data_IF_823810440097
#
_entry.id   IF_823810440097
#
_cell.length_a   1.000
_cell.length_b   1.000
_cell.length_c   1.000
_cell.angle_alpha   90.00
_cell.angle_beta   90.00
_cell.angle_gamma   90.00
#
_symmetry.space_group_name_H-M   'P 1'
#
loop_
_entity.id
_entity.type
_entity.pdbx_description
1 polymer ?
#
# COMPACT_ATOMS: atom_id res chain seq x y z
N UNK A 1 -23.57 -6.38 -22.75
CA UNK A 1 -23.95 -5.48 -21.48
C UNK A 1 -25.32 -6.43 -20.89
N UNK A 2 -26.62 -6.25 -21.31
CA UNK A 2 -27.33 -7.03 -20.98
C UNK A 2 -27.64 -8.88 -20.25
N UNK A 3 -26.55 -9.33 -21.52
CA UNK A 3 -26.35 -10.71 -21.14
C UNK A 3 -25.56 -11.44 -20.13
N UNK A 4 -24.89 -9.99 -19.93
CA UNK A 4 -23.41 -10.40 -18.73
C UNK A 4 -23.96 -10.11 -17.29
N UNK A 5 -25.14 -8.91 -17.19
CA UNK A 5 -26.11 -8.51 -16.18
C UNK A 5 -27.10 -9.71 -15.58
N UNK A 6 -27.09 -10.63 -16.64
CA UNK A 6 -28.14 -11.80 -16.50
C UNK A 6 -27.69 -12.81 -15.82
N UNK A 7 -26.09 -13.04 -15.98
CA UNK A 7 -25.12 -14.10 -16.08
C UNK A 7 -25.00 -13.52 -14.28
N UNK A 8 -24.76 -11.83 -14.20
CA UNK A 8 -24.18 -11.75 -12.63
C UNK A 8 -25.59 -11.68 -11.56
N UNK A 9 -26.39 -11.91 -12.23
CA UNK A 9 -27.79 -11.84 -11.44
C UNK A 9 -27.95 -13.76 -11.34
N UNK A 10 -27.91 -14.35 -12.24
CA UNK A 10 -27.81 -15.88 -11.77
C UNK A 10 -26.87 -16.12 -11.03
N UNK A 11 -25.30 -15.12 -11.23
CA UNK A 11 -24.07 -15.38 -10.46
C UNK A 11 -24.49 -15.51 -9.36
N UNK A 12 -25.09 -14.35 -8.47
CA UNK A 12 -25.85 -13.68 -7.13
C UNK A 12 -26.36 -14.75 -6.47
N UNK A 13 -27.27 -15.54 -7.67
CA UNK A 13 -28.36 -16.10 -6.69
C UNK A 13 -27.86 -18.01 -6.59
N UNK A 14 -26.98 -18.20 -7.40
CA UNK A 14 -26.13 -19.54 -7.20
C UNK A 14 -24.83 -19.53 -6.06
N UNK A 15 -24.25 -20.65 -5.60
CA UNK A 15 -23.33 -20.26 -4.74
C UNK A 15 -21.91 -20.21 -5.75
N UNK A 16 -21.74 -18.58 -6.08
CA UNK A 16 -20.70 -18.52 -6.91
C UNK A 16 -19.08 -17.98 -5.93
N UNK A 17 -18.27 -19.04 -6.99
CA UNK A 17 -16.98 -18.88 -6.23
C UNK A 17 -16.56 -17.79 -5.91
N UNK A 18 -16.16 -17.20 -4.55
CA UNK A 18 -15.69 -15.49 -4.87
C UNK A 18 -14.70 -15.32 -5.73
N UNK A 19 -13.56 -15.94 -6.63
CA UNK A 19 -12.89 -15.95 -7.53
C UNK A 19 -13.96 -15.19 -8.90
N UNK A 20 -14.51 -15.88 -9.13
CA UNK A 20 -15.94 -14.82 -10.28
C UNK A 20 -16.52 -13.42 -9.72
N UNK A 21 -16.93 -13.97 -8.74
CA UNK A 21 -17.06 -12.58 -8.23
C UNK A 21 -15.91 -11.33 -8.47
N UNK A 22 -14.69 -11.60 -7.71
CA UNK A 22 -14.00 -10.72 -7.71
C UNK A 22 -13.45 -10.39 -9.11
N UNK A 23 -13.12 -11.13 -10.16
CA UNK A 23 -12.99 -10.87 -11.30
C UNK A 23 -13.86 -10.04 -12.00
N UNK A 24 -15.48 -10.18 -11.72
CA UNK A 24 -16.15 -9.36 -12.75
C UNK A 24 -16.35 -7.75 -11.74
N UNK A 25 -16.54 -7.85 -10.35
CA UNK A 25 -16.13 -6.50 -9.45
C UNK A 25 -14.95 -5.29 -9.92
N UNK A 26 -13.51 -6.32 -10.49
CA UNK A 26 -12.61 -5.32 -10.63
C UNK A 26 -12.40 -4.93 -12.09
N UNK A 27 -12.93 -5.75 -13.17
CA UNK A 27 -13.83 -5.56 -14.61
C UNK A 27 -14.17 -4.24 -14.22
N UNK A 28 -15.76 -4.05 -14.02
CA UNK A 28 -16.62 -3.37 -14.01
C UNK A 28 -16.97 -2.60 -12.73
N UNK A 29 -16.16 -1.05 -13.20
CA UNK A 29 -16.07 -0.29 -12.19
C UNK A 29 -17.27 0.28 -11.75
N UNK A 30 -18.47 0.33 -12.88
CA UNK A 30 -19.28 1.10 -13.07
C UNK A 30 -20.94 -0.43 -12.20
N UNK A 31 -20.23 -1.50 -11.87
CA UNK A 31 -21.65 -2.93 -11.15
C UNK A 31 -22.09 -2.30 -10.21
N UNK A 32 -21.66 -1.79 -9.37
CA UNK A 32 -22.26 -1.28 -8.13
C UNK A 32 -23.75 -0.28 -8.70
N UNK A 33 -23.55 1.03 -9.46
CA UNK A 33 -24.55 1.81 -10.28
C UNK A 33 -25.78 0.87 -10.89
N UNK A 34 -24.99 -0.42 -11.78
CA UNK A 34 -25.71 -1.04 -12.78
C UNK A 34 -26.51 -2.01 -12.15
N UNK A 35 -26.28 -2.68 -10.58
CA UNK A 35 -26.56 -3.46 -10.05
C UNK A 35 -27.98 -2.55 -9.61
N UNK A 36 -27.80 -1.23 -8.54
CA UNK A 36 -28.89 -0.57 -8.21
C UNK A 36 -29.74 -0.27 -9.13
N UNK A 37 -29.48 0.28 -10.29
CA UNK A 37 -30.40 0.41 -11.26
C UNK A 37 -31.27 -0.74 -11.67
N UNK A 38 -31.01 -1.86 -11.87
CA UNK A 38 -31.14 -3.12 -12.29
C UNK A 38 -32.44 -3.89 -11.25
N UNK A 39 -31.65 -3.97 -9.46
CA UNK A 39 -32.64 -4.76 -9.03
C UNK A 39 -32.93 -3.76 -8.17
N UNK A 40 -32.80 -2.50 -7.39
CA UNK A 40 -33.72 -1.69 -6.87
C UNK A 40 -32.01 -1.23 -5.32
N UNK A 41 -31.81 -2.97 -5.33
CA UNK A 41 -30.60 -3.23 -4.09
C UNK A 41 -28.92 -2.53 -3.87
N UNK A 42 -28.40 -2.34 -3.11
CA UNK A 42 -27.02 -2.11 -2.71
C UNK A 42 -26.75 -3.57 -3.13
N UNK A 43 -25.74 -3.77 -3.99
CA UNK A 43 -24.45 -4.84 -4.11
C UNK A 43 -23.80 -5.09 -2.52
N UNK A 44 -23.39 -3.90 -2.03
CA UNK A 44 -22.45 -3.76 -0.88
C UNK A 44 -23.62 -5.04 0.02
N UNK A 45 -24.65 -4.48 0.33
CA UNK A 45 -25.30 -4.87 1.41
C UNK A 45 -25.53 -6.83 1.22
N UNK A 46 -26.39 -6.84 0.01
CA UNK A 46 -26.53 -8.50 -0.31
C UNK A 46 -24.84 -9.37 -0.26
N UNK A 47 -23.90 -8.50 -0.58
CA UNK A 47 -22.34 -9.13 -0.45
C UNK A 47 -22.19 -9.50 1.08
N UNK A 48 -22.99 -8.51 2.03
CA UNK A 48 -22.75 -8.73 3.62
C UNK A 48 -23.56 -9.97 3.93
N UNK A 49 -24.77 -10.18 3.55
CA UNK A 49 -25.79 -11.46 3.51
C UNK A 49 -25.54 -12.45 2.92
N UNK A 50 -24.72 -12.61 2.18
CA UNK A 50 -23.55 -13.87 1.74
C UNK A 50 -22.57 -14.73 3.17
N UNK A 51 -23.46 -15.45 3.50
CA UNK A 51 -22.57 -16.06 4.57
C UNK A 51 -21.19 -17.22 4.23
N UNK A 52 -20.54 -15.98 3.72
CA UNK A 52 -19.25 -16.43 3.12
C UNK A 52 -17.60 -16.02 3.70
N UNK A 53 -16.65 -16.69 4.35
CA UNK A 53 -15.45 -15.75 4.95
C UNK A 53 -14.83 -14.81 3.92
N UNK A 54 -15.62 -14.37 2.64
CA UNK A 54 -14.32 -13.78 1.56
C UNK A 54 -15.92 -12.06 1.80
N UNK A 55 -17.43 -12.28 2.38
CA UNK A 55 -17.85 -10.84 2.47
C UNK A 55 -17.26 -10.13 2.88
N UNK A 56 -15.96 -9.81 3.64
CA UNK A 56 -15.47 -8.61 4.56
C UNK A 56 -14.49 -8.06 3.10
N UNK A 57 -13.36 -9.10 2.66
CA UNK A 57 -12.49 -8.57 1.48
C UNK A 57 -13.61 -8.15 0.21
N UNK A 58 -14.77 -8.58 -0.93
CA UNK A 58 -15.75 -8.23 -1.13
C UNK A 58 -16.35 -6.78 -1.15
N UNK A 59 -16.65 -6.66 0.00
CA UNK A 59 -17.13 -5.43 0.49
C UNK A 59 -15.81 -4.50 0.54
N UNK A 60 -14.94 -4.67 1.12
CA UNK A 60 -13.43 -3.53 0.59
C UNK A 60 -13.04 -3.36 -0.98
N UNK A 61 -13.00 -4.01 -1.77
CA UNK A 61 -12.70 -4.09 -2.93
C UNK A 61 -13.54 -3.41 -3.79
N UNK A 62 -15.09 -3.14 -3.36
CA UNK A 62 -15.83 -2.26 -3.83
C UNK A 62 -15.81 -0.76 -3.27
N UNK A 63 -15.12 -0.31 -2.05
CA UNK A 63 -14.59 0.92 -1.61
C UNK A 63 -13.96 1.87 -2.81
N UNK A 64 -14.89 2.89 -3.26
CA UNK A 64 -13.09 3.89 -3.62
C UNK A 64 -12.37 4.00 -3.13
N UNK A 65 -11.06 4.14 -3.78
CA UNK A 65 -9.66 3.98 -3.31
C UNK A 65 -9.85 5.24 -1.62
N UNK A 66 -10.40 5.98 -1.83
CA UNK A 66 -10.35 7.37 -0.57
C UNK A 66 -11.35 6.59 0.42
N UNK A 67 -12.32 6.12 0.38
CA UNK A 67 -13.14 5.03 1.23
C UNK A 67 -12.60 4.60 2.13
N UNK A 68 -11.72 3.46 0.65
CA UNK A 68 -11.19 2.25 1.62
C UNK A 68 -9.86 2.13 2.63
N UNK A 69 -9.09 4.16 2.20
CA UNK A 69 -8.08 4.11 3.05
C UNK A 69 -9.00 4.57 4.51
N UNK A 70 -9.61 5.53 4.52
CA UNK A 70 -10.59 5.69 5.78
C UNK A 70 -10.90 4.20 6.36
N UNK A 71 -11.71 3.04 5.97
CA UNK A 71 -11.44 1.87 6.84
C UNK A 71 -10.49 0.59 6.98
N UNK A 72 -9.10 0.97 6.20
CA UNK A 72 -8.15 0.43 6.33
C UNK A 72 -7.65 0.93 8.00
N UNK A 73 -7.25 2.67 7.94
CA UNK A 73 -6.93 3.26 9.19
C UNK A 73 -8.06 3.21 10.28
N UNK A 74 -9.07 3.09 10.05
CA UNK A 74 -9.86 3.08 10.77
C UNK A 74 -9.63 1.46 11.58
N UNK A 75 -9.26 0.17 10.87
CA UNK A 75 -9.54 -1.28 11.46
C UNK A 75 -8.04 -1.18 12.09
N UNK A 76 -6.95 -0.02 11.61
CA UNK A 76 -5.87 -0.36 12.39
C UNK A 76 -5.08 0.82 13.08
N UNK A 77 -6.09 1.25 13.16
CA UNK A 77 -5.02 2.95 13.96
C UNK A 77 -4.73 2.40 15.49
N UNK A 78 -5.33 1.43 16.24
CA UNK A 78 -4.83 1.26 17.24
C UNK A 78 -4.06 -0.20 17.71
N UNK A 79 -3.33 -0.88 16.60
CA UNK A 79 -2.34 -1.87 16.36
C UNK A 79 -1.12 -1.20 15.83
N UNK A 80 -0.16 -2.09 15.98
CA UNK A 80 0.82 -1.91 15.40
C UNK A 80 0.85 -1.89 13.80
N UNK A 81 -0.22 -2.70 12.95
CA UNK A 81 0.16 -2.82 11.45
C UNK A 81 -0.47 -1.27 11.17
N UNK A 82 -0.56 -0.58 11.96
CA UNK A 82 -0.86 1.00 11.20
C UNK A 82 0.52 1.61 10.17
N UNK A 83 1.57 1.28 10.85
CA UNK A 83 2.85 1.91 10.51
C UNK A 83 2.51 0.94 8.99
N UNK A 84 2.75 -0.74 8.63
CA UNK A 84 2.46 -1.07 7.30
C UNK A 84 1.07 -0.68 6.52
N UNK A 85 -0.01 -0.38 7.50
CA UNK A 85 -1.00 0.44 6.80
C UNK A 85 -0.59 1.90 5.88
N UNK A 86 -0.30 2.86 6.87
CA UNK A 86 0.55 3.84 6.44
C UNK A 86 1.65 3.95 5.06
N UNK A 87 2.37 2.84 5.03
CA UNK A 87 3.46 2.63 4.08
C UNK A 87 2.51 2.02 3.04
N UNK A 88 2.04 1.29 2.94
CA UNK A 88 0.94 1.16 1.45
C UNK A 88 0.12 2.05 0.86
N UNK A 89 -0.51 3.16 1.87
CA UNK A 89 -1.32 3.76 1.27
C UNK A 89 -0.24 4.91 0.61
N UNK A 90 0.97 5.34 1.70
CA UNK A 90 1.72 6.78 1.24
C UNK A 90 2.66 6.62 0.02
N UNK A 91 3.20 5.43 0.10
CA UNK A 91 4.17 4.76 -0.73
C UNK A 91 3.96 4.31 -2.15
N UNK A 92 2.90 3.94 -2.33
CA UNK A 92 2.23 3.90 -3.67
C UNK A 92 1.43 5.23 -4.36
N UNK A 93 1.61 6.49 -3.87
CA UNK A 93 1.36 7.22 -4.63
C UNK A 93 2.61 8.03 -5.22
N UNK A 94 2.61 8.25 -6.06
CA UNK A 94 3.29 9.29 -7.12
C UNK A 94 2.85 11.03 -6.86
N UNK A 95 3.65 11.37 -6.90
CA UNK A 95 3.85 13.20 -6.01
C UNK A 95 2.53 14.17 -6.90
N UNK A 96 1.62 13.82 -7.39
CA UNK A 96 0.58 14.16 -8.33
C UNK A 96 -0.66 13.78 -7.31
N UNK A 97 -0.80 12.33 -6.95
CA UNK A 97 -1.45 11.73 -6.44
C UNK A 97 -1.39 11.59 -4.99
N UNK A 98 -0.31 11.89 -4.38
CA UNK A 98 -0.36 12.68 -2.82
C UNK A 98 -0.61 14.05 -2.69
N UNK A 99 -0.87 14.93 -3.69
CA UNK A 99 -1.13 15.96 -3.36
C UNK A 99 -2.99 15.78 -3.48
N UNK A 100 -3.27 15.37 -4.73
CA UNK A 100 -4.64 14.91 -4.90
C UNK A 100 -5.66 14.30 -3.46
N UNK A 101 -4.49 13.19 -2.34
CA UNK A 101 -4.85 12.32 -1.62
C UNK A 101 -4.69 13.07 -0.56
N UNK A 102 -3.93 14.33 -0.18
CA UNK A 102 -3.82 15.11 1.36
C UNK A 102 -5.33 15.88 0.69
N UNK A 103 -5.43 17.08 -0.07
CA UNK A 103 -6.47 17.50 -0.23
C UNK A 103 -8.02 16.77 -0.20
N UNK A 104 -7.90 15.62 -0.45
CA UNK A 104 -8.93 14.76 -0.43
C UNK A 104 -9.23 14.07 0.95
N UNK A 105 -8.14 13.60 1.98
CA UNK A 105 -8.12 13.26 2.95
C UNK A 105 -9.07 13.75 4.15
N UNK A 106 -9.88 12.89 4.55
CA UNK A 106 -10.60 13.58 5.64
C UNK A 106 -10.64 12.20 6.44
N UNK A 107 -10.22 11.78 7.80
CA UNK A 107 -10.56 10.80 8.54
C UNK A 107 -11.05 11.35 9.89
N UNK A 108 -13.04 11.75 10.22
CA UNK A 108 -13.41 11.94 11.16
C UNK A 108 -13.24 13.20 11.67
N UNK A 109 -12.77 14.27 10.02
CA UNK A 109 -12.84 15.66 10.75
C UNK A 109 -11.50 16.10 10.67
N UNK A 110 -10.33 15.09 10.60
CA UNK A 110 -9.11 15.59 10.81
C UNK A 110 -8.43 15.35 9.49
N UNK A 111 -7.48 16.20 9.09
CA UNK A 111 -6.54 16.39 8.17
C UNK A 111 -5.58 15.29 8.01
N UNK A 112 -4.57 15.26 7.07
CA UNK A 112 -3.59 14.17 7.57
C UNK A 112 -2.43 13.72 7.99
N UNK A 113 -1.92 15.15 8.28
CA UNK A 113 -0.81 15.93 9.09
C UNK A 113 -1.15 15.52 10.18
N UNK A 114 -2.52 16.22 10.48
CA UNK A 114 -3.16 16.19 12.33
C UNK A 114 -2.94 14.45 12.61
N UNK A 115 -3.68 13.79 11.42
CA UNK A 115 -3.78 12.53 11.41
C UNK A 115 -2.32 11.58 12.00
N UNK A 116 -1.53 11.58 10.87
CA UNK A 116 -0.25 11.10 11.67
C UNK A 116 0.11 11.24 12.62
N UNK A 117 0.02 12.62 13.49
CA UNK A 117 0.79 13.72 14.37
C UNK A 117 0.05 12.91 15.95
N UNK A 118 -1.30 12.53 16.03
CA UNK A 118 -1.78 11.77 16.55
C UNK A 118 -1.81 10.00 16.79
N UNK A 119 -1.15 10.02 15.81
CA UNK A 119 -1.70 8.52 15.71
C UNK A 119 0.05 8.02 15.98
N UNK A 120 0.72 8.65 15.60
CA UNK A 120 2.22 7.57 15.56
C UNK A 120 3.07 8.30 16.56
N UNK A 121 3.43 7.90 17.82
CA UNK A 121 3.84 8.46 19.11
C UNK A 121 5.53 8.71 18.61
N UNK A 122 5.76 7.77 18.00
CA UNK A 122 7.44 8.05 17.52
C UNK A 122 7.50 9.25 16.52
N UNK A 123 8.23 10.01 17.34
CA UNK A 123 8.60 11.23 16.20
C UNK A 123 9.81 11.25 15.08
N UNK A 124 10.68 10.12 15.41
CA UNK A 124 10.78 10.17 13.86
C UNK A 124 10.38 9.10 12.68
N UNK A 125 9.50 8.30 13.29
CA UNK A 125 8.70 7.14 11.90
C UNK A 125 7.53 8.59 11.74
N UNK A 126 6.78 9.32 12.86
CA UNK A 126 5.98 10.95 12.46
C UNK A 126 6.60 11.48 10.96
N UNK A 127 7.99 11.93 11.56
CA UNK A 127 8.59 12.99 10.53
C UNK A 127 8.94 12.21 8.80
N UNK A 128 9.07 10.81 9.08
CA UNK A 128 9.19 10.25 7.95
C UNK A 128 7.69 10.33 6.98
N UNK A 129 6.74 9.80 8.13
CA UNK A 129 5.22 10.12 6.76
C UNK A 129 5.11 10.94 6.75
N UNK A 130 5.21 12.48 7.33
CA UNK A 130 4.87 13.37 6.92
C UNK A 130 5.47 14.27 6.00
N UNK A 131 7.08 13.86 5.65
CA UNK A 131 7.61 14.13 4.72
C UNK A 131 7.71 13.26 3.54
N UNK A 132 6.54 12.22 3.45
CA UNK A 132 6.36 11.46 2.26
C UNK A 132 4.87 12.09 2.01
N UNK A 133 4.42 12.81 2.72
CA UNK A 133 2.82 13.00 2.49
C UNK A 133 2.89 14.48 1.69
N UNK A 134 4.30 15.21 2.43
CA UNK A 134 3.95 16.45 1.73
C UNK A 134 4.47 16.51 -0.27
N UNK A 135 4.11 14.98 -0.88
CA UNK A 135 4.36 14.78 -2.51
C UNK A 135 5.35 15.46 -2.93
N UNK A 136 6.40 16.11 -2.35
CA UNK A 136 7.21 17.37 -2.73
C UNK A 136 8.62 16.74 -3.58
N UNK A 137 8.74 15.77 -4.07
CA UNK A 137 10.01 15.12 -4.44
C UNK A 137 10.59 15.80 -5.69
N UNK A 138 11.66 16.01 -5.79
CA UNK A 138 12.01 16.25 -7.04
C UNK A 138 11.95 15.57 -8.59
N UNK A 139 11.53 16.10 -9.69
CA UNK A 139 11.09 15.62 -10.75
C UNK A 139 12.58 15.41 -11.92
N UNK A 140 13.45 16.26 -11.24
CA UNK A 140 14.64 16.49 -12.27
C UNK A 140 15.96 16.12 -11.25
N UNK A 141 16.82 15.84 -12.17
CA UNK A 141 18.17 15.05 -11.72
C UNK A 141 19.20 16.70 -11.76
N UNK A 142 20.03 16.31 -10.66
CA UNK A 142 20.52 17.71 -10.42
C UNK A 142 22.19 17.30 -9.80
N UNK A 143 23.02 16.41 -10.80
CA UNK A 143 24.60 16.30 -10.33
C UNK A 143 25.22 16.88 -8.58
N UNK A 144 24.66 17.98 -8.89
CA UNK A 144 25.44 18.99 -8.18
C UNK A 144 24.89 18.72 -6.23
N UNK A 145 23.96 18.70 -6.48
CA UNK A 145 23.18 18.26 -5.60
C UNK A 145 23.27 16.75 -4.67
N UNK A 146 23.70 15.70 -5.75
CA UNK A 146 24.18 14.59 -5.61
C UNK A 146 25.48 14.57 -4.99
N UNK A 147 26.31 15.23 -5.71
CA UNK A 147 27.45 14.87 -5.09
C UNK A 147 27.73 15.57 -3.49
N UNK A 148 26.83 16.82 -3.20
CA UNK A 148 26.77 17.60 -1.68
C UNK A 148 26.19 16.36 -0.75
N UNK A 149 24.98 15.74 -1.28
CA UNK A 149 24.49 14.82 -0.67
C UNK A 149 25.23 13.68 -0.24
N UNK A 150 26.16 12.89 -1.24
CA UNK A 150 27.01 11.55 -0.94
C UNK A 150 28.13 12.21 -0.09
N UNK A 151 28.65 13.35 -0.09
CA UNK A 151 29.24 13.96 0.98
C UNK A 151 28.98 13.87 2.18
N UNK A 152 27.51 14.29 2.42
CA UNK A 152 27.37 14.93 3.67
C UNK A 152 26.85 13.08 4.27
N UNK A 153 26.16 12.30 3.74
CA UNK A 153 25.82 11.14 4.54
C UNK A 153 26.69 10.13 4.60
N UNK A 154 28.16 9.73 3.71
CA UNK A 154 29.31 9.44 4.07
C UNK A 154 29.82 10.34 5.27
N UNK A 155 30.19 11.38 5.45
CA UNK A 155 30.97 12.14 6.55
C UNK A 155 30.18 11.55 8.29
N UNK A 156 29.14 11.66 8.14
CA UNK A 156 28.34 11.84 9.50
C UNK A 156 28.45 10.87 10.31
N UNK A 157 28.86 10.80 11.44
CA UNK A 157 28.94 9.71 13.04
C UNK A 157 27.46 10.36 13.85
N UNK A 158 27.05 11.58 13.46
CA UNK A 158 25.93 11.78 14.13
C UNK A 158 24.79 11.32 13.96
N UNK A 159 24.07 10.50 14.94
CA UNK A 159 21.99 9.91 14.10
C UNK A 159 21.33 10.35 13.76
N UNK A 160 21.64 11.73 14.50
CA UNK A 160 19.83 13.16 14.00
C UNK A 160 19.98 13.37 12.67
N UNK A 161 21.33 13.76 12.54
CA UNK A 161 22.23 14.14 11.60
C UNK A 161 21.89 13.06 10.58
N UNK A 162 22.71 12.04 10.27
CA UNK A 162 22.31 10.92 9.54
C UNK A 162 20.79 11.01 9.16
N UNK A 163 19.82 10.26 10.32
CA UNK A 163 18.29 10.59 9.97
C UNK A 163 17.98 11.31 9.29
N UNK A 164 18.29 12.49 9.39
CA UNK A 164 17.66 13.97 8.71
C UNK A 164 18.32 13.84 7.14
N UNK A 165 19.30 13.47 6.63
CA UNK A 165 19.83 13.66 5.59
C UNK A 165 19.83 12.59 4.76
N UNK A 166 19.69 11.39 5.43
CA UNK A 166 18.69 10.06 4.38
C UNK A 166 17.21 10.60 4.39
N UNK A 167 16.33 10.79 4.83
CA UNK A 167 14.87 11.46 5.05
C UNK A 167 15.11 12.66 4.01
N UNK A 168 15.89 13.37 3.75
CA UNK A 168 15.83 14.28 2.59
C UNK A 168 16.28 13.85 1.75
N UNK A 169 17.31 12.88 1.53
CA UNK A 169 17.44 11.46 0.18
C UNK A 169 16.60 11.16 -0.43
N UNK A 170 15.41 10.15 0.18
CA UNK A 170 14.55 9.33 0.43
C UNK A 170 13.54 10.07 -0.20
N UNK A 171 12.98 11.25 0.61
CA UNK A 171 11.73 12.16 0.45
C UNK A 171 11.62 13.25 -0.61
N UNK A 172 12.90 13.80 -0.56
CA UNK A 172 13.24 15.01 -1.68
C UNK A 172 13.66 14.87 -2.99
N UNK A 173 14.96 13.52 -3.06
CA UNK A 173 14.93 13.62 -4.36
C UNK A 173 14.21 12.69 -5.33
N UNK A 174 14.87 12.87 -6.41
CA UNK A 174 14.13 11.82 -7.64
C UNK A 174 14.45 10.60 -7.50
N UNK A 175 13.94 9.22 -8.00
CA UNK A 175 14.47 7.67 -7.96
C UNK A 175 15.50 7.93 -8.80
N UNK A 176 16.48 8.54 -9.64
CA UNK A 176 17.01 8.44 -10.44
C UNK A 176 19.13 8.96 -9.00
N UNK A 177 18.75 9.79 -8.63
CA UNK A 177 19.64 10.51 -8.29
C UNK A 177 19.19 9.63 -6.64
N UNK A 178 18.92 8.74 -6.23
CA UNK A 178 18.32 7.95 -5.18
C UNK A 178 19.33 6.79 -5.31
N UNK A 179 19.15 5.79 -6.52
CA UNK A 179 19.73 4.83 -6.90
C UNK A 179 21.41 5.67 -7.01
N UNK A 180 21.73 6.15 -7.74
CA UNK A 180 23.18 6.98 -7.94
C UNK A 180 23.57 6.98 -7.02
N UNK A 181 23.31 7.83 -5.19
CA UNK A 181 23.59 8.37 -4.32
C UNK A 181 23.92 6.51 -3.40
N UNK A 182 22.77 6.08 -3.95
CA UNK A 182 23.07 4.10 -3.36
C UNK A 182 24.36 3.87 -4.10
N UNK A 183 24.25 3.73 -4.96
CA UNK A 183 25.92 3.29 -5.38
C UNK A 183 26.85 4.00 -5.21
N UNK A 184 27.10 4.55 -4.88
CA UNK A 184 28.39 5.87 -4.43
C UNK A 184 28.55 4.99 -3.30
N UNK A 185 27.42 5.36 -1.74
CA UNK A 185 28.21 5.08 -0.74
C UNK A 185 27.16 4.30 0.26
N UNK A 186 26.26 2.66 -0.66
CA UNK A 186 25.36 2.11 0.11
C UNK A 186 24.65 2.33 1.21
N UNK A 187 23.47 3.23 0.35
CA UNK A 187 22.23 3.53 1.44
C UNK A 187 21.75 2.85 2.21
N UNK A 188 22.04 1.15 2.27
CA UNK A 188 21.34 0.91 2.63
C UNK A 188 21.80 0.33 4.12
N UNK A 189 23.38 0.23 4.00
CA UNK A 189 24.26 0.27 5.33
C UNK A 189 24.27 1.44 5.75
N UNK A 190 24.61 2.84 5.54
CA UNK A 190 24.10 4.09 6.31
C UNK A 190 22.42 4.17 6.90
N UNK A 191 21.68 3.49 6.29
CA UNK A 191 20.15 3.54 6.92
C UNK A 191 20.36 2.48 7.68
N UNK A 192 20.91 1.27 7.70
CA UNK A 192 20.87 0.37 8.74
C UNK A 192 21.99 0.66 10.46
N UNK A 193 22.78 1.41 10.11
CA UNK A 193 23.29 2.12 11.36
C UNK A 193 23.11 3.09 12.18
N UNK A 194 21.28 3.74 11.59
CA UNK A 194 20.46 4.53 13.12
C UNK A 194 19.62 3.19 13.60
N UNK A 195 19.72 3.60 14.91
CA UNK A 195 19.39 3.08 16.28
C UNK A 195 18.49 2.60 16.26
N UNK A 196 17.22 3.24 16.00
CA UNK A 196 15.52 2.99 15.99
C UNK A 196 15.37 1.74 14.57
N UNK A 197 15.25 0.45 14.97
CA UNK A 197 14.86 -0.42 14.04
C UNK A 197 13.25 -0.31 13.30
N UNK A 198 12.22 0.21 13.79
CA UNK A 198 10.82 0.26 13.14
C UNK A 198 11.77 1.88 12.13
N UNK A 199 12.50 2.88 12.21
CA UNK A 199 12.92 4.01 11.45
C UNK A 199 13.62 3.43 10.62
N UNK A 200 14.43 2.54 10.67
CA UNK A 200 15.29 1.65 9.71
C UNK A 200 14.27 0.83 8.98
N UNK A 201 13.42 0.18 9.28
CA UNK A 201 12.31 -0.83 8.22
C UNK A 201 11.57 -0.04 7.64
N UNK A 202 11.33 1.06 7.71
CA UNK A 202 9.96 2.25 6.78
C UNK A 202 11.32 2.75 5.93
N UNK A 203 12.44 3.07 6.57
CA UNK A 203 13.51 3.92 5.27
C UNK A 203 13.76 3.02 3.85
N UNK A 204 14.37 1.54 4.45
CA UNK A 204 14.80 0.62 4.05
C UNK A 204 13.28 0.73 2.87
N UNK A 205 12.23 -0.16 3.69
CA UNK A 205 10.96 0.26 2.72
C UNK A 205 10.68 1.68 1.66
N UNK A 206 10.80 2.22 2.15
CA UNK A 206 10.68 3.33 1.44
C UNK A 206 11.81 3.43 0.28
N UNK A 207 13.06 3.18 0.40
CA UNK A 207 14.45 2.87 -0.59
C UNK A 207 13.83 1.36 -1.70
N UNK A 208 13.37 0.67 -0.85
CA UNK A 208 13.10 -0.43 -1.50
C UNK A 208 11.97 -0.55 -2.74
N UNK A 209 10.98 0.23 -2.57
CA UNK A 209 10.11 0.79 -3.70
C UNK A 209 10.72 1.86 -4.00
N UNK A 210 11.26 2.85 -4.34
CA UNK A 210 12.56 3.04 -5.74
C UNK A 210 13.30 2.05 -6.87
N UNK A 211 13.97 0.96 -5.62
CA UNK A 211 15.24 0.02 -6.27
C UNK A 211 14.10 -1.00 -7.30
N UNK A 212 13.35 -1.99 -6.38
CA UNK A 212 12.45 -2.89 -6.83
C UNK A 212 11.16 -2.47 -7.40
N UNK A 213 10.59 -1.57 -7.36
CA UNK A 213 9.33 -1.10 -7.37
C UNK A 213 8.39 -1.57 -6.12
N UNK A 214 7.01 -0.70 -5.83
CA UNK A 214 6.08 -0.39 -4.97
C UNK A 214 5.14 -1.66 -4.63
N UNK A 215 4.89 -2.51 -5.61
CA UNK A 215 4.26 -3.53 -5.36
C UNK A 215 5.25 -4.81 -5.03
N UNK A 216 6.15 -5.07 -5.81
CA UNK A 216 6.95 -6.18 -5.43
C UNK A 216 7.78 -5.58 -3.62
N UNK A 217 8.02 -4.73 -3.47
CA UNK A 217 8.64 -4.33 -2.33
C UNK A 217 7.20 -4.82 -1.03
N UNK A 218 5.94 -3.92 -1.65
CA UNK A 218 5.16 -4.48 -0.23
C UNK A 218 4.62 -5.73 -0.14
N UNK A 219 4.74 -6.23 -1.22
CA UNK A 219 4.51 -7.76 -1.03
C UNK A 219 5.49 -8.48 -0.47
N UNK A 220 6.94 -8.41 -0.68
CA UNK A 220 7.86 -9.10 -0.56
C UNK A 220 7.63 -8.71 1.31
N UNK A 221 7.35 -7.87 1.87
CA UNK A 221 7.66 -7.09 3.17
C UNK A 221 6.25 -8.05 3.87
N UNK A 222 4.98 -8.28 3.25
CA UNK A 222 3.71 -8.86 3.78
C UNK A 222 4.24 -10.26 3.95
N UNK A 223 4.98 -10.78 3.25
CA UNK A 223 5.33 -12.16 3.24
C UNK A 223 6.49 -12.71 4.78
N UNK A 224 7.15 -11.69 5.25
CA UNK A 224 8.15 -11.65 5.76
C UNK A 224 7.47 -11.90 7.56
N UNK A 225 6.56 -12.07 7.43
CA UNK A 225 6.08 -11.95 9.17
C UNK A 225 5.30 -13.62 9.34
N UNK A 226 4.45 -13.51 10.89
CA UNK A 226 3.73 -14.94 11.44
C UNK A 226 2.23 -14.89 10.29
N UNK A 227 1.95 -16.05 10.04
CA UNK A 227 1.21 -16.43 8.85
C UNK A 227 -0.24 -15.70 9.42
N UNK A 228 -0.81 -15.09 10.71
CA UNK A 228 -1.74 -14.32 11.01
C UNK A 228 -1.34 -13.04 10.31
N UNK A 229 -0.60 -12.20 10.57
CA UNK A 229 -0.11 -10.81 10.15
C UNK A 229 0.37 -11.02 8.81
N UNK A 230 1.12 -11.97 8.36
CA UNK A 230 0.87 -12.29 7.15
C UNK A 230 -0.63 -12.56 5.92
N UNK A 231 -1.26 -12.70 6.74
CA UNK A 231 -2.76 -12.98 5.95
C UNK A 231 -3.39 -11.39 5.94
N UNK A 232 -3.27 -10.93 7.38
CA UNK A 232 -3.77 -9.43 7.12
C UNK A 232 -3.23 -8.39 6.28
N UNK A 233 -2.10 -8.28 6.21
CA UNK A 233 -1.02 -7.34 5.52
C UNK A 233 -1.31 -7.71 3.82
N UNK A 234 -1.60 -9.03 3.40
CA UNK A 234 -1.65 -9.11 2.11
C UNK A 234 -3.43 -8.54 1.67
N UNK A 235 -4.11 -9.43 2.47
CA UNK A 235 -5.46 -8.24 2.52
C UNK A 235 -5.38 -7.00 2.36
N UNK A 236 -5.00 -6.10 2.93
CA UNK A 236 -4.62 -4.90 2.66
C UNK A 236 -4.03 -4.64 1.67
N UNK A 237 -2.66 -5.37 0.69
CA UNK A 237 -2.29 -4.81 -0.08
C UNK A 237 -3.12 -5.27 -1.62
N UNK A 238 -3.90 -6.26 -1.47
CA UNK A 238 -4.83 -6.85 -2.25
C UNK A 238 -6.13 -5.80 -2.55
N UNK A 239 -6.44 -5.29 -1.48
CA UNK A 239 -7.65 -4.43 -1.00
C UNK A 239 -7.26 -3.01 -1.82
N UNK A 240 -6.32 -2.52 -1.24
CA UNK A 240 -6.08 -1.35 -1.84
C UNK A 240 -5.21 -1.12 -3.10
N UNK A 241 -4.27 -1.56 -3.95
CA UNK A 241 -3.56 -1.22 -4.79
C UNK A 241 -4.81 -1.36 -5.83
N UNK A 242 -5.77 -2.22 -6.20
CA UNK A 242 -6.66 -2.81 -7.10
C UNK A 242 -6.18 -2.94 -8.64
N UNK A 243 -5.19 -3.49 -8.52
CA UNK A 243 -4.27 -3.20 -9.99
C UNK A 243 -4.36 -4.89 -10.52
N UNK A 244 -4.85 -4.29 -11.65
CA UNK A 244 -4.96 -5.53 -12.89
C UNK A 244 -3.57 -5.98 -13.36
N UNK A 245 -2.28 -5.55 -12.86
CA UNK A 245 -1.11 -5.89 -13.60
C UNK A 245 -0.11 -6.18 -12.46
N UNK A 246 -1.12 -6.95 -10.88
CA UNK A 246 -0.45 -7.73 -9.68
C UNK A 246 0.30 -9.19 -10.32
N UNK A 247 0.11 -9.27 -11.50
CA UNK A 247 -0.01 -10.42 -12.40
C UNK A 247 1.37 -10.55 -13.30
N UNK A 248 1.67 -9.61 -13.96
CA UNK A 248 2.89 -9.20 -14.38
C UNK A 248 4.44 -8.47 -13.93
N UNK A 249 4.16 -8.20 -12.68
CA UNK A 249 5.15 -7.43 -11.65
C UNK A 249 5.37 -8.52 -10.91
N UNK A 250 4.77 -9.30 -10.15
CA UNK A 250 5.56 -10.37 -9.32
C UNK A 250 6.18 -11.59 -9.89
N UNK A 251 5.93 -11.58 -11.46
CA UNK A 251 5.66 -13.13 -11.76
C UNK A 251 5.39 -14.48 -11.49
N UNK A 252 5.37 -15.45 -11.57
CA UNK A 252 4.73 -16.65 -10.82
C UNK A 252 5.68 -17.10 -9.51
N UNK A 253 5.09 -16.76 -8.47
CA UNK A 253 5.95 -17.00 -6.88
C UNK A 253 5.80 -18.35 -6.75
N UNK A 254 7.01 -18.92 -6.57
CA UNK A 254 7.11 -20.17 -6.05
C UNK A 254 5.83 -20.73 -5.03
N UNK A 255 5.48 -20.69 -4.64
CA UNK A 255 3.87 -21.10 -3.89
C UNK A 255 3.94 -22.27 -3.85
N UNK A 256 4.97 -23.60 -3.45
CA UNK A 256 5.31 -24.68 -3.35
C UNK A 256 5.50 -25.17 -1.81
N UNK A 257 5.11 -24.37 -0.74
CA UNK A 257 5.47 -24.91 0.46
C UNK A 257 4.14 -24.25 1.66
N UNK A 258 3.10 -23.74 1.12
CA UNK A 258 1.80 -23.98 2.16
C UNK A 258 0.76 -23.99 1.69
N UNK A 259 0.19 -25.02 1.24
CA UNK A 259 -1.49 -25.38 0.79
C UNK A 259 -2.17 -25.65 1.85
N UNK A 260 -1.68 -25.17 2.99
CA UNK A 260 -3.04 -25.71 3.77
C UNK A 260 -3.82 -24.55 4.41
N UNK A 261 -3.84 -23.51 4.25
CA UNK A 261 -4.68 -22.23 4.40
C UNK A 261 -5.67 -21.45 3.42
N UNK A 262 -6.84 -21.92 3.76
CA UNK A 262 -8.28 -21.44 2.67
C UNK A 262 -8.22 -20.17 2.07
N UNK A 263 -7.73 -18.87 3.09
CA UNK A 263 -7.24 -17.67 2.69
C UNK A 263 -6.16 -17.46 1.53
N UNK A 264 -5.05 -18.63 1.68
CA UNK A 264 -4.00 -18.49 1.10
C UNK A 264 -4.72 -18.77 -0.50
N UNK A 265 -5.54 -19.79 -0.46
CA UNK A 265 -5.68 -20.15 -2.13
C UNK A 265 -6.77 -19.43 -2.65
N UNK A 266 -7.30 -18.25 -1.64
CA UNK A 266 -7.97 -16.93 -2.18
C UNK A 266 -7.05 -15.56 -2.80
N UNK A 267 -5.87 -16.00 -1.98
CA UNK A 267 -5.01 -14.51 -2.28
C UNK A 267 -4.09 -15.40 -3.47
N UNK A 268 -3.88 -16.39 -3.98
CA UNK A 268 -3.59 -16.98 -5.08
C UNK A 268 -4.84 -17.25 -6.01
N UNK A 269 -5.77 -17.12 -5.69
CA UNK A 269 -6.57 -17.40 -7.17
C UNK A 269 -6.68 -15.94 -7.57
N UNK A 270 -6.72 -15.20 -6.57
CA UNK A 270 -6.79 -13.61 -7.18
C UNK A 270 -5.32 -13.05 -7.66
N UNK A 271 -4.41 -13.43 -7.47
CA UNK A 271 -2.75 -13.77 -7.77
C UNK A 271 -2.97 -14.55 -9.57
N UNK A 272 -3.79 -15.78 -9.45
CA UNK A 272 -4.37 -16.12 -11.03
C UNK A 272 -4.99 -16.02 -11.72
#
# INVERSE_FOLDING_TARGET
MYSQLQNLMVALQLPVKPKQLIDIITQYPEIMQIYQASTGQILQQQLRDINEPYSHLLQLVLLPKQQLCNVLIQQYQESSEIIFVLCVILMSKNNQQMVEFEQQFDFNGIDLYTFISSTISNLDIRRVFIAISAGSRSEQMDDLLITDEISRVYGINDQKQLFSYILYVLCSCNKESILLIHQKINLIEKIQFLEDKEVVFILITLFECFNNGIEKTLFTLAMKDTELLRKQKLGILLTYLKDANFKQILGEPDFKESTQSYEYEVLYQLWK
#
